data_IF_098230536747
#
_entry.id   IF_098230536747
#
_cell.length_a   1.000
_cell.length_b   1.000
_cell.length_c   1.000
_cell.angle_alpha   90.00
_cell.angle_beta   90.00
_cell.angle_gamma   90.00
#
_symmetry.space_group_name_H-M   'P 1'
#
loop_
_entity.id
_entity.type
_entity.pdbx_description
1 polymer ?
#
# COMPACT_ATOMS: atom_id res chain seq x y z
N UNK A 1 -20.37 -31.15 -8.46
CA UNK A 1 -21.10 -29.82 -7.91
C UNK A 1 -20.95 -28.40 -8.61
N UNK A 2 -21.90 -27.79 -9.26
CA UNK A 2 -22.15 -26.56 -9.54
C UNK A 2 -21.49 -25.28 -8.46
N UNK A 3 -21.08 -24.51 -8.95
CA UNK A 3 -20.93 -23.13 -7.58
C UNK A 3 -22.47 -22.21 -7.68
N UNK A 4 -22.59 -21.94 -6.67
CA UNK A 4 -24.30 -21.09 -6.92
C UNK A 4 -23.81 -20.12 -7.63
N UNK A 5 -24.80 -19.90 -8.52
CA UNK A 5 -24.77 -18.55 -9.24
C UNK A 5 -24.64 -17.81 -8.42
N UNK A 6 -23.40 -16.24 -8.61
CA UNK A 6 -23.48 -15.44 -8.13
C UNK A 6 -24.73 -14.32 -7.81
N UNK A 7 -24.58 -13.54 -6.62
CA UNK A 7 -25.93 -12.88 -6.78
C UNK A 7 -25.68 -11.66 -7.18
N UNK A 8 -26.39 -11.15 -8.04
CA UNK A 8 -26.04 -10.24 -8.96
C UNK A 8 -26.99 -9.11 -7.85
N UNK A 9 -26.33 -7.88 -7.30
CA UNK A 9 -27.00 -6.92 -6.62
C UNK A 9 -26.63 -5.94 -7.39
N UNK A 10 -28.29 -5.20 -7.66
CA UNK A 10 -28.23 -4.17 -8.49
C UNK A 10 -27.86 -2.59 -7.57
N UNK A 11 -27.08 -1.87 -8.20
CA UNK A 11 -26.67 -0.71 -7.36
C UNK A 11 -27.85 -0.08 -6.47
N UNK A 12 -29.37 -0.03 -7.27
CA UNK A 12 -30.48 0.35 -6.49
C UNK A 12 -30.92 -0.24 -5.49
N UNK A 13 -30.21 -1.21 -5.55
CA UNK A 13 -30.62 -2.26 -4.52
C UNK A 13 -29.76 -2.63 -3.01
N UNK A 14 -29.03 -2.11 -3.05
CA UNK A 14 -27.58 -1.54 -1.99
C UNK A 14 -28.05 -0.99 -0.72
N UNK A 15 -28.03 -1.23 0.71
CA UNK A 15 -28.11 -0.85 1.46
C UNK A 15 -27.79 0.70 1.68
N UNK A 16 -28.22 1.39 2.46
CA UNK A 16 -27.88 2.78 1.86
C UNK A 16 -25.88 3.40 2.51
N UNK A 17 -25.55 2.62 3.51
CA UNK A 17 -24.44 2.82 4.25
C UNK A 17 -23.41 1.84 3.16
N UNK A 18 -23.67 0.97 2.28
CA UNK A 18 -22.75 0.08 1.23
C UNK A 18 -22.62 1.39 -0.17
N UNK A 19 -23.91 2.25 -0.45
CA UNK A 19 -23.85 2.96 -1.36
C UNK A 19 -22.89 4.10 -1.01
N UNK A 20 -23.41 4.66 0.30
CA UNK A 20 -22.44 5.85 0.66
C UNK A 20 -20.61 5.53 0.60
N UNK A 21 -20.91 4.02 1.18
CA UNK A 21 -19.23 3.84 1.03
C UNK A 21 -18.26 3.27 -0.40
N UNK A 22 -19.16 2.96 -1.23
CA UNK A 22 -18.88 2.80 -2.68
C UNK A 22 -18.84 4.56 -3.68
N UNK A 23 -19.65 5.56 -2.78
CA UNK A 23 -19.34 6.87 -3.17
C UNK A 23 -18.52 7.73 -2.58
N UNK A 24 -17.94 7.47 -1.42
CA UNK A 24 -16.96 7.69 -0.76
C UNK A 24 -15.15 7.22 -1.85
N UNK A 25 -15.73 5.94 -2.08
CA UNK A 25 -14.05 5.32 -2.70
C UNK A 25 -14.03 5.30 -4.17
N UNK A 26 -15.15 6.06 -4.99
CA UNK A 26 -15.39 6.56 -5.99
C UNK A 26 -14.77 8.24 -6.32
N UNK A 27 -15.43 8.60 -5.13
CA UNK A 27 -14.83 10.28 -5.29
C UNK A 27 -13.31 10.66 -4.45
N UNK A 28 -12.75 9.24 -3.77
CA UNK A 28 -11.03 9.75 -3.58
C UNK A 28 -10.37 8.74 -4.88
N UNK A 29 -10.92 7.63 -5.57
CA UNK A 29 -10.47 7.52 -6.77
C UNK A 29 -10.25 8.80 -8.15
N UNK A 30 -11.50 9.47 -7.37
CA UNK A 30 -11.58 10.89 -8.94
C UNK A 30 -10.59 11.73 -8.45
N UNK A 31 -10.60 12.29 -7.04
CA UNK A 31 -9.62 12.80 -6.44
C UNK A 31 -7.95 12.85 -6.58
N UNK A 32 -7.72 11.37 -6.67
CA UNK A 32 -6.71 11.06 -6.93
C UNK A 32 -5.88 11.07 -8.42
N UNK A 33 -6.83 10.65 -9.25
CA UNK A 33 -6.49 10.61 -10.68
C UNK A 33 -6.82 12.31 -11.46
N UNK A 34 -7.42 13.04 -10.63
CA UNK A 34 -7.77 14.69 -11.31
C UNK A 34 -7.07 15.45 -10.57
N UNK A 35 -6.75 15.06 -9.23
CA UNK A 35 -6.22 16.13 -8.89
C UNK A 35 -4.42 16.78 -8.49
N UNK A 36 -4.04 14.96 -7.98
CA UNK A 36 -2.90 14.80 -7.56
C UNK A 36 -2.47 14.81 -9.22
N UNK A 37 -1.39 15.82 -9.09
CA UNK A 37 -0.31 16.37 -10.45
C UNK A 37 1.16 15.22 -10.45
N UNK A 38 0.57 13.71 -10.73
CA UNK A 38 2.06 13.07 -10.60
C UNK A 38 1.64 12.01 -11.80
N UNK A 39 3.08 11.57 -12.09
CA UNK A 39 2.71 10.23 -13.22
C UNK A 39 1.47 9.04 -12.49
N UNK A 40 0.93 8.60 -13.81
CA UNK A 40 -0.46 7.92 -13.30
C UNK A 40 -0.57 6.30 -12.97
N UNK A 41 1.30 6.19 -13.18
CA UNK A 41 2.22 4.70 -12.47
C UNK A 41 2.03 4.63 -11.11
N UNK A 42 1.95 6.03 -10.43
CA UNK A 42 1.30 5.90 -8.51
C UNK A 42 0.40 5.36 -8.18
N UNK A 43 -0.73 6.06 -8.87
CA UNK A 43 -2.04 5.78 -8.75
C UNK A 43 -2.68 3.91 -9.19
N UNK A 44 -1.59 3.50 -10.31
CA UNK A 44 -2.48 2.38 -10.88
C UNK A 44 -1.95 1.22 -9.46
N UNK A 45 -1.57 1.04 -8.94
CA UNK A 45 -1.14 0.04 -7.75
C UNK A 45 -2.44 0.26 -7.10
N UNK A 46 -2.86 1.33 -6.30
CA UNK A 46 -3.95 1.57 -5.72
C UNK A 46 -5.12 1.38 -6.10
N UNK A 47 -5.52 1.78 -7.89
CA UNK A 47 -6.76 1.54 -8.51
C UNK A 47 -6.92 -0.18 -8.55
N UNK A 48 -5.67 -0.94 -8.93
CA UNK A 48 -5.70 -2.39 -8.97
C UNK A 48 -5.86 -3.31 -7.21
N UNK A 49 -5.18 -2.54 -6.46
CA UNK A 49 -5.72 -3.02 -4.92
C UNK A 49 -7.35 -2.82 -4.21
N UNK A 50 -7.79 -1.42 -5.14
CA UNK A 50 -8.98 -0.91 -5.04
C UNK A 50 -10.03 -2.28 -5.58
N UNK A 51 -9.50 -2.58 -6.85
CA UNK A 51 -10.60 -3.45 -7.27
C UNK A 51 -10.60 -4.96 -7.68
N UNK A 52 -9.68 -5.67 -6.81
CA UNK A 52 -8.85 -6.80 -6.66
C UNK A 52 -8.39 -6.95 -7.69
N UNK A 53 -7.73 -6.48 -8.64
CA UNK A 53 -6.94 -6.64 -10.32
C UNK A 53 -5.67 -6.85 -9.85
N UNK A 54 -5.06 -6.74 -8.60
CA UNK A 54 -3.20 -7.09 -8.26
C UNK A 54 -3.34 -8.77 -8.52
N UNK A 55 -2.32 -8.87 -9.91
CA UNK A 55 -2.26 -10.71 -10.41
C UNK A 55 -1.69 -11.93 -8.92
N UNK A 56 -2.45 -12.03 -7.90
CA UNK A 56 -2.22 -12.48 -6.59
C UNK A 56 -2.78 -14.26 -6.96
N UNK A 57 -2.13 -15.39 -7.39
CA UNK A 57 -2.35 -16.47 -7.25
C UNK A 57 -3.70 -16.78 -6.07
N UNK A 58 -4.51 -17.08 -5.98
CA UNK A 58 -5.61 -16.85 -4.49
C UNK A 58 -6.68 -15.99 -4.07
N UNK A 59 -6.43 -15.06 -5.26
CA UNK A 59 -7.20 -13.73 -4.73
C UNK A 59 -8.56 -14.12 -5.02
N UNK A 60 -9.73 -13.37 -4.83
CA UNK A 60 -10.76 -13.39 -5.41
C UNK A 60 -11.47 -13.72 -6.68
N UNK A 61 -10.51 -13.20 -7.79
CA UNK A 61 -10.75 -13.08 -9.39
C UNK A 61 -9.80 -14.48 -10.06
N UNK A 62 -9.27 -14.98 -8.81
CA UNK A 62 -8.53 -15.97 -8.99
C UNK A 62 -8.45 -17.13 -8.43
N UNK A 63 -9.54 -17.66 -7.78
CA UNK A 63 -9.71 -18.53 -6.27
C UNK A 63 -9.09 -19.99 -6.79
N UNK A 64 -9.55 -20.18 -7.73
CA UNK A 64 -8.56 -21.52 -8.02
C UNK A 64 -7.40 -22.26 -8.64
N UNK A 65 -6.58 -20.58 -8.90
CA UNK A 65 -4.89 -20.02 -8.73
C UNK A 65 -4.34 -20.68 -7.42
N UNK A 66 -3.64 -21.44 -7.51
CA UNK A 66 -2.88 -22.48 -6.47
C UNK A 66 -2.21 -21.31 -5.79
N UNK A 67 -2.29 -20.65 -4.75
CA UNK A 67 -1.61 -19.24 -3.89
C UNK A 67 0.66 -20.24 -4.15
N UNK A 68 0.67 -18.89 -4.52
CA UNK A 68 2.36 -18.84 -4.12
C UNK A 68 2.54 -18.37 -2.86
N UNK A 69 3.44 -18.60 -2.37
CA UNK A 69 4.57 -19.14 -1.05
C UNK A 69 5.01 -17.63 -1.48
N UNK A 70 4.56 -16.72 -0.67
CA UNK A 70 5.64 -15.27 -0.25
C UNK A 70 7.03 -15.61 -0.10
N UNK A 71 7.89 -14.55 -0.29
CA UNK A 71 9.26 -15.35 -0.43
C UNK A 71 9.88 -14.54 0.94
N UNK A 72 8.70 -13.88 1.61
CA UNK A 72 9.03 -13.46 3.46
C UNK A 72 8.96 -14.70 3.97
N UNK A 73 8.48 -15.78 3.66
CA UNK A 73 8.42 -17.15 4.46
C UNK A 73 7.22 -17.23 5.80
N UNK A 74 6.46 -15.94 5.72
CA UNK A 74 5.19 -16.27 6.47
C UNK A 74 3.70 -16.15 5.58
N UNK A 75 3.53 -16.40 4.42
CA UNK A 75 2.41 -17.00 3.97
C UNK A 75 2.62 -17.71 2.55
N UNK A 76 1.58 -18.47 2.54
CA UNK A 76 1.62 -19.63 1.80
C UNK A 76 1.83 -21.24 1.99
N UNK A 77 2.43 -21.22 3.29
CA UNK A 77 2.66 -22.47 3.64
C UNK A 77 1.43 -23.43 4.38
N UNK A 78 0.51 -24.13 3.36
CA UNK A 78 -0.49 -24.70 3.58
C UNK A 78 -0.01 -25.80 4.26
N UNK A 79 -0.65 -25.74 5.72
CA UNK A 79 -0.74 -26.57 6.79
C UNK A 79 -1.60 -26.08 7.58
N UNK A 80 -2.96 -27.10 7.10
CA UNK A 80 -4.36 -27.05 7.16
C UNK A 80 -3.76 -27.38 8.92
N UNK A 81 -4.08 -26.39 9.69
CA UNK A 81 -4.08 -26.66 11.06
C UNK A 81 -5.73 -27.16 11.24
N UNK A 82 -5.98 -28.11 11.35
CA UNK A 82 -7.62 -28.60 11.27
C UNK A 82 -7.76 -28.55 13.35
N UNK A 83 -8.05 -27.76 13.55
CA UNK A 83 -8.09 -27.16 14.81
C UNK A 83 -9.31 -26.03 15.60
N UNK A 84 -10.42 -26.10 15.78
CA UNK A 84 -11.71 -25.39 16.14
C UNK A 84 -11.13 -23.90 15.85
N UNK A 85 -12.41 -23.02 15.45
CA UNK A 85 -12.44 -21.57 14.82
C UNK A 85 -10.77 -20.71 14.29
N UNK A 86 -10.53 -21.60 13.76
CA UNK A 86 -8.98 -20.75 12.87
C UNK A 86 -9.45 -19.80 12.56
N UNK A 87 -9.34 -18.28 12.72
CA UNK A 87 -9.04 -17.15 11.92
C UNK A 87 -9.25 -17.19 10.72
N UNK A 88 -9.96 -17.00 9.70
CA UNK A 88 -9.52 -17.18 7.92
C UNK A 88 -8.57 -16.52 7.73
N UNK A 89 -7.90 -17.29 7.22
CA UNK A 89 -6.17 -17.29 6.95
C UNK A 89 -6.70 -15.79 5.76
N UNK A 90 -5.66 -15.07 5.94
CA UNK A 90 -5.62 -13.51 5.32
C UNK A 90 -5.39 -14.08 4.02
N UNK A 91 -5.88 -13.15 3.45
CA UNK A 91 -6.08 -13.17 1.77
C UNK A 91 -4.79 -12.70 0.95
N UNK A 92 -4.56 -12.88 -0.18
CA UNK A 92 -2.95 -12.50 -0.33
C UNK A 92 -2.87 -11.22 -0.71
N UNK A 93 -3.73 -10.37 -0.95
CA UNK A 93 -4.19 -8.99 -0.90
C UNK A 93 -3.69 -8.60 0.13
N UNK A 94 -4.18 -8.90 1.50
CA UNK A 94 -4.26 -8.34 2.83
C UNK A 94 -2.43 -9.01 3.01
N UNK A 95 -2.01 -9.98 2.69
CA UNK A 95 -0.91 -10.25 3.24
C UNK A 95 0.04 -9.33 2.62
N UNK A 96 -0.15 -9.56 1.32
CA UNK A 96 1.46 -8.43 0.35
C UNK A 96 1.00 -6.67 0.90
N UNK A 97 0.09 -6.52 1.24
CA UNK A 97 0.09 -4.87 0.87
C UNK A 97 -0.58 -4.65 2.44
N UNK A 98 -0.40 -5.21 3.36
CA UNK A 98 -0.27 -5.33 5.18
C UNK A 98 0.43 -5.97 6.09
N UNK A 99 0.45 -7.40 5.69
CA UNK A 99 0.61 -8.14 6.91
C UNK A 99 2.85 -8.45 6.17
N UNK A 100 3.00 -8.22 5.35
CA UNK A 100 4.35 -8.78 4.62
C UNK A 100 5.36 -7.64 5.35
N UNK A 101 6.58 -8.52 5.30
CA UNK A 101 7.91 -7.42 5.95
C UNK A 101 8.07 -6.54 4.89
N UNK A 102 7.81 -6.67 4.13
CA UNK A 102 8.14 -5.69 2.90
C UNK A 102 6.73 -4.50 3.48
N UNK A 103 5.63 -4.52 2.85
CA UNK A 103 4.58 -3.65 3.67
C UNK A 103 5.08 -3.11 4.90
N UNK A 104 5.09 -4.10 5.84
CA UNK A 104 5.40 -3.40 7.23
C UNK A 104 6.52 -2.59 7.21
N UNK A 105 7.48 -2.61 6.95
CA UNK A 105 8.76 -1.91 7.10
C UNK A 105 8.51 -0.29 5.55
N UNK A 106 7.65 -0.56 4.68
CA UNK A 106 7.29 0.64 4.33
C UNK A 106 6.51 1.62 5.22
N UNK A 107 5.25 0.72 5.74
CA UNK A 107 4.15 1.28 6.88
C UNK A 107 5.25 2.06 8.19
N UNK A 108 6.08 1.03 8.83
CA UNK A 108 6.76 1.72 9.76
C UNK A 108 7.68 2.97 9.50
N UNK A 109 8.10 3.07 8.65
CA UNK A 109 8.82 4.37 7.82
C UNK A 109 7.80 5.82 7.65
N UNK A 110 6.62 5.66 7.32
CA UNK A 110 5.40 6.27 7.80
C UNK A 110 4.81 6.62 9.34
N UNK A 111 4.80 5.59 9.96
CA UNK A 111 4.66 5.67 11.53
C UNK A 111 5.73 6.73 12.33
N UNK A 112 7.00 6.28 11.84
CA UNK A 112 8.29 7.08 11.98
C UNK A 112 7.72 8.72 12.20
N UNK A 113 7.18 9.19 11.25
CA UNK A 113 6.85 10.60 10.76
C UNK A 113 5.32 11.02 11.20
N UNK A 114 4.46 9.80 12.21
CA UNK A 114 3.06 9.85 12.63
C UNK A 114 3.23 11.06 13.79
N UNK A 115 2.63 12.30 13.44
CA UNK A 115 2.86 13.14 14.70
C UNK A 115 1.58 12.58 15.72
N UNK A 116 0.32 11.86 15.26
CA UNK A 116 -0.62 10.75 15.83
C UNK A 116 -0.39 10.23 16.92
N UNK A 117 -0.85 9.69 17.87
CA UNK A 117 -0.30 9.19 19.54
C UNK A 117 -0.86 7.17 18.58
N UNK A 118 -1.77 6.90 17.95
CA UNK A 118 -1.83 6.11 17.01
C UNK A 118 -0.98 5.53 16.25
N UNK A 119 -0.75 3.99 15.88
CA UNK A 119 -0.28 3.83 14.52
C UNK A 119 -1.10 3.92 13.24
N UNK A 120 -0.57 4.29 12.01
CA UNK A 120 -1.34 4.20 10.65
C UNK A 120 -2.09 2.81 10.60
N UNK A 121 -3.10 3.16 10.92
CA UNK A 121 -4.20 1.54 10.23
C UNK A 121 -4.85 1.75 9.15
N UNK A 122 -4.61 0.05 8.95
CA UNK A 122 -4.83 -0.39 7.16
C UNK A 122 -6.21 0.39 6.96
N UNK A 123 -6.82 0.77 7.20
CA UNK A 123 -8.25 1.02 6.72
C UNK A 123 -7.97 2.60 6.39
N UNK A 124 -7.15 3.83 6.75
CA UNK A 124 -6.55 5.23 6.62
C UNK A 124 -5.96 5.05 5.66
N UNK A 125 -4.69 3.85 5.28
CA UNK A 125 -3.83 3.69 4.04
C UNK A 125 -4.88 3.10 3.16
N UNK A 126 -5.81 1.94 3.21
CA UNK A 126 -6.17 1.20 1.91
C UNK A 126 -7.48 2.11 1.53
N UNK A 127 -8.24 3.47 2.18
CA UNK A 127 -9.26 4.04 1.78
C UNK A 127 -9.02 5.73 1.32
N UNK A 128 -7.58 5.61 1.77
CA UNK A 128 -6.80 7.13 1.08
C UNK A 128 -7.42 8.10 2.43
N UNK A 129 -7.35 7.99 3.79
CA UNK A 129 -8.12 8.92 4.84
C UNK A 129 -6.83 9.14 5.57
N UNK A 130 -6.62 10.24 5.73
CA UNK A 130 -5.82 11.04 6.31
C UNK A 130 -5.73 10.75 7.91
N UNK A 131 -5.06 10.20 8.33
CA UNK A 131 -5.02 9.88 10.02
C UNK A 131 -4.95 11.79 10.44
N UNK A 132 -5.04 11.32 11.78
CA UNK A 132 -4.98 13.05 12.51
C UNK A 132 -3.45 13.73 12.43
N UNK A 133 -3.50 14.87 12.01
CA UNK A 133 -2.34 15.28 11.87
C UNK A 133 -1.67 15.18 10.67
N UNK A 134 -2.06 15.04 9.44
CA UNK A 134 -1.62 14.64 8.34
C UNK A 134 -2.59 15.90 7.52
N UNK A 135 -2.40 16.42 6.79
CA UNK A 135 -3.00 16.90 5.56
C UNK A 135 -3.51 15.88 4.31
N UNK A 136 -5.08 16.07 3.82
CA UNK A 136 -5.61 15.02 2.87
C UNK A 136 -4.44 15.25 1.58
N UNK A 137 -4.36 15.94 1.46
CA UNK A 137 -3.30 16.71 0.03
C UNK A 137 -2.06 16.16 -0.14
N UNK A 138 -0.92 15.91 1.10
CA UNK A 138 -0.01 15.05 1.62
C UNK A 138 -0.13 13.21 1.53
N UNK A 139 -1.39 13.21 2.16
CA UNK A 139 -1.90 11.63 2.48
C UNK A 139 -2.00 10.98 0.99
N UNK A 140 -2.85 11.78 0.54
CA UNK A 140 -3.00 11.22 -1.24
C UNK A 140 -1.56 10.61 -1.65
N UNK A 141 -0.58 11.95 -1.65
CA UNK A 141 0.39 11.46 -2.34
C UNK A 141 1.84 10.38 -1.71
N UNK A 142 1.18 10.05 0.21
CA UNK A 142 1.93 9.23 0.39
C UNK A 142 1.30 7.70 0.48
N UNK A 143 0.31 7.86 0.44
CA UNK A 143 -0.14 6.84 -0.08
C UNK A 143 -0.34 5.83 -1.31
N UNK A 144 -0.20 6.73 -2.27
CA UNK A 144 0.14 6.29 -3.53
C UNK A 144 1.49 6.25 -3.58
N UNK A 145 2.75 6.64 -3.13
CA UNK A 145 4.14 6.36 -3.09
C UNK A 145 4.34 5.02 -2.02
N UNK A 146 3.62 5.02 -1.11
CA UNK A 146 3.24 3.91 -0.37
C UNK A 146 2.95 2.20 -1.05
N UNK A 147 1.75 2.47 -1.45
CA UNK A 147 2.00 1.54 -2.14
C UNK A 147 2.19 0.78 -3.37
N UNK A 148 3.08 1.79 -4.13
CA UNK A 148 3.67 1.71 -5.64
C UNK A 148 4.73 0.86 -4.68
N UNK A 149 5.35 1.14 -3.67
CA UNK A 149 6.74 0.96 -3.50
C UNK A 149 6.75 -0.32 -2.65
N UNK A 150 5.43 -0.79 -1.96
CA UNK A 150 5.12 -2.00 -1.34
C UNK A 150 4.89 -3.37 -3.00
N UNK A 151 4.21 -2.68 -4.35
CA UNK A 151 4.38 -3.16 -4.70
C UNK A 151 5.28 -3.72 -5.66
N UNK A 152 6.83 -2.84 -5.65
CA UNK A 152 7.65 -2.82 -6.00
C UNK A 152 9.02 -3.71 -5.18
N UNK A 153 8.62 -3.27 -4.47
CA UNK A 153 9.29 -4.63 -3.56
C UNK A 153 8.86 -6.33 -3.63
N UNK A 154 7.26 -6.06 -3.20
CA UNK A 154 6.63 -7.38 -3.74
C UNK A 154 7.09 -8.34 -4.74
N UNK A 155 7.21 -7.39 -6.00
CA UNK A 155 7.73 -7.87 -7.49
C UNK A 155 8.86 -8.50 -7.44
N UNK A 156 10.40 -7.91 -6.75
CA UNK A 156 11.46 -7.58 -7.00
C UNK A 156 11.54 -9.48 -5.82
N UNK A 157 11.23 -9.21 -4.49
CA UNK A 157 10.77 -10.40 -4.03
C UNK A 157 11.09 -11.34 -4.84
N UNK A 158 9.20 -11.46 -5.25
CA UNK A 158 9.16 -12.65 -5.97
C UNK A 158 9.73 -12.89 -7.33
N UNK A 159 10.48 -12.45 -7.70
CA UNK A 159 11.73 -13.12 -8.73
C UNK A 159 12.28 -12.97 -8.23
N UNK A 160 13.21 -12.48 -6.93
CA UNK A 160 14.55 -12.89 -6.50
C UNK A 160 14.40 -15.29 -5.90
N UNK A 161 12.69 -14.96 -5.11
CA UNK A 161 12.06 -16.53 -4.66
C UNK A 161 12.53 -17.27 -5.39
N UNK A 162 11.95 -16.54 -6.73
CA UNK A 162 11.98 -17.44 -7.80
C UNK A 162 13.21 -18.35 -8.80
N UNK A 163 14.27 -16.97 -8.67
CA UNK A 163 15.58 -17.23 -9.37
C UNK A 163 16.12 -18.36 -8.16
N UNK A 164 16.47 -17.97 -7.17
CA UNK A 164 16.73 -18.88 -6.18
C UNK A 164 16.23 -20.52 -6.06
N UNK A 165 14.93 -20.13 -5.60
CA UNK A 165 14.39 -22.06 -6.42
C UNK A 165 14.82 -22.37 -7.44
N UNK A 166 14.39 -21.81 -9.04
CA UNK A 166 15.30 -22.66 -9.90
C UNK A 166 16.67 -22.96 -9.78
N UNK A 167 17.47 -22.33 -8.90
CA UNK A 167 18.93 -22.83 -8.81
C UNK A 167 19.11 -23.40 -6.93
N UNK A 168 17.82 -24.07 -6.58
CA UNK A 168 17.93 -24.88 -5.31
C UNK A 168 18.50 -24.20 -4.45
N UNK A 169 18.60 -22.94 -4.21
CA UNK A 169 18.85 -22.61 -3.14
C UNK A 169 17.28 -21.85 -1.81
N UNK A 170 17.77 -21.75 -0.95
CA UNK A 170 17.03 -21.77 0.35
C UNK A 170 17.10 -20.15 0.57
N UNK A 171 15.72 -19.50 0.25
CA UNK A 171 16.25 -18.30 0.27
C UNK A 171 14.83 -17.56 1.94
N UNK A 172 15.44 -18.38 3.20
CA UNK A 172 14.82 -17.45 4.21
C UNK A 172 15.41 -16.36 4.65
N UNK A 173 16.23 -15.53 4.06
CA UNK A 173 16.66 -14.38 4.29
C UNK A 173 15.98 -13.04 2.98
N UNK A 174 15.79 -13.57 2.47
CA UNK A 174 15.49 -12.28 1.10
C UNK A 174 14.31 -11.37 1.67
N UNK A 175 13.92 -11.41 2.64
CA UNK A 175 12.67 -10.97 3.51
C UNK A 175 13.32 -9.32 3.30
N UNK A 176 14.11 -8.94 3.86
CA UNK A 176 15.11 -7.76 4.91
C UNK A 176 15.68 -7.01 3.52
N UNK A 177 16.25 -7.28 2.57
CA UNK A 177 17.19 -6.53 1.49
C UNK A 177 15.72 -6.07 0.73
N UNK A 178 14.68 -6.64 0.65
CA UNK A 178 13.54 -6.26 -0.34
C UNK A 178 12.84 -4.88 0.16
N UNK A 179 12.76 -5.44 1.53
CA UNK A 179 11.90 -4.48 2.59
C UNK A 179 12.70 -3.07 2.29
N UNK A 180 14.03 -2.84 2.52
CA UNK A 180 14.89 -1.57 2.46
C UNK A 180 14.68 -1.25 1.13
N UNK A 181 14.64 -1.88 0.21
CA UNK A 181 14.46 -1.87 -1.59
C UNK A 181 13.10 -0.54 -1.24
N UNK A 182 12.26 -1.53 -1.25
CA UNK A 182 11.00 -1.02 -0.97
C UNK A 182 10.67 0.71 0.43
N UNK A 183 11.29 0.59 1.07
CA UNK A 183 11.43 1.50 2.04
C UNK A 183 12.51 3.06 0.76
N UNK A 184 13.35 2.55 0.65
CA UNK A 184 14.37 3.34 -0.50
C UNK A 184 13.49 4.08 -1.49
N UNK A 185 12.57 3.40 -2.63
CA UNK A 185 11.81 3.56 -3.54
C UNK A 185 10.52 4.60 -2.83
N UNK A 186 10.22 4.35 -1.73
CA UNK A 186 8.91 5.20 -1.26
C UNK A 186 9.66 6.34 -1.07
N UNK A 187 10.43 5.93 -0.55
CA UNK A 187 11.21 7.72 -0.51
C UNK A 187 11.71 8.61 -0.88
N UNK A 188 12.25 7.71 -2.77
CA UNK A 188 12.87 8.26 -3.29
C UNK A 188 11.34 8.81 -4.62
N UNK A 189 10.32 8.12 -4.73
CA UNK A 189 8.97 8.69 -4.69
C UNK A 189 8.70 10.02 -4.05
N UNK A 190 8.29 9.86 -3.03
CA UNK A 190 8.27 11.17 -2.26
C UNK A 190 9.12 12.68 -3.08
N UNK A 191 10.71 12.41 -2.83
CA UNK A 191 11.64 13.24 -3.18
C UNK A 191 11.31 13.24 -4.68
N UNK A 192 11.24 12.57 -5.57
CA UNK A 192 10.77 13.48 -7.35
C UNK A 192 9.49 13.50 -7.25
N UNK A 193 8.42 13.48 -5.95
CA UNK A 193 7.07 14.25 -6.14
C UNK A 193 7.60 15.85 -5.59
N UNK A 194 8.23 15.61 -4.88
CA UNK A 194 8.52 17.15 -4.67
C UNK A 194 9.23 18.03 -5.85
N UNK A 195 10.38 17.33 -6.46
CA UNK A 195 10.82 18.06 -7.63
C UNK A 195 10.16 18.58 -8.41
N UNK A 196 8.53 18.44 -8.40
CA UNK A 196 7.79 18.49 -8.89
C UNK A 196 7.11 20.26 -8.99
N UNK A 197 7.70 20.68 -7.78
CA UNK A 197 7.21 22.16 -7.37
C UNK A 197 5.64 21.93 -6.70
N UNK A 198 5.66 22.99 -5.81
CA UNK A 198 4.62 23.26 -5.45
C UNK A 198 2.84 22.86 -6.05
N UNK A 199 2.16 21.82 -5.59
CA UNK A 199 1.18 22.75 -6.51
C UNK A 199 -0.09 23.28 -6.09
N UNK A 200 -0.77 24.13 -7.52
CA UNK A 200 -1.38 25.55 -6.81
C UNK A 200 -2.86 25.64 -6.74
N UNK A 201 -2.87 24.14 -5.97
CA UNK A 201 -4.25 23.92 -5.56
C UNK A 201 -4.27 22.92 -3.91
N UNK A 202 -5.04 23.11 -2.76
CA UNK A 202 -5.26 22.39 -2.04
C UNK A 202 -3.70 22.53 -1.16
N UNK A 203 -2.83 23.17 -1.18
CA UNK A 203 -1.62 22.93 -0.55
C UNK A 203 -0.82 24.39 0.39
N UNK A 204 -1.88 25.55 0.60
CA UNK A 204 -2.07 26.70 1.07
C UNK A 204 -1.54 26.69 2.23
N UNK A 205 -2.31 25.36 3.01
CA UNK A 205 -2.02 25.07 4.16
C UNK A 205 -1.16 24.32 4.63
N UNK A 206 0.27 24.12 4.47
CA UNK A 206 1.41 22.90 4.59
C UNK A 206 2.33 23.70 4.74
N UNK A 207 2.75 24.04 5.48
CA UNK A 207 3.85 24.72 5.92
C UNK A 207 5.42 23.80 6.35
N UNK A 208 6.59 24.50 6.95
CA UNK A 208 7.38 24.05 7.46
C UNK A 208 7.39 22.73 8.53
N UNK A 209 6.05 22.38 9.39
CA UNK A 209 5.90 21.67 10.97
C UNK A 209 5.33 19.98 9.94
N UNK A 210 5.26 20.31 9.07
CA UNK A 210 4.31 19.05 8.07
C UNK A 210 5.22 17.67 8.34
N UNK A 211 5.08 16.92 8.80
CA UNK A 211 6.53 15.60 9.15
C UNK A 211 7.00 14.67 7.69
N UNK A 212 6.07 14.76 6.86
CA UNK A 212 6.84 14.06 5.77
C UNK A 212 6.92 14.92 4.25
N UNK A 213 5.85 15.84 4.19
CA UNK A 213 6.09 16.60 2.63
C UNK A 213 5.85 18.08 3.33
N UNK A 214 6.99 18.66 3.10
CA UNK A 214 6.64 20.57 3.84
C UNK A 214 6.78 21.46 2.72
N UNK A 215 6.16 22.67 2.89
CA UNK A 215 6.04 23.43 1.89
C UNK A 215 7.21 24.84 2.76
N UNK A 216 7.83 25.45 2.56
CA UNK A 216 8.68 26.22 3.07
C UNK A 216 9.59 27.51 2.01
N UNK A 217 8.95 28.56 2.04
CA UNK A 217 9.58 29.75 1.01
C UNK A 217 9.22 29.08 -0.58
N UNK A 218 7.88 28.75 -0.40
CA UNK A 218 7.10 28.20 -1.89
C UNK A 218 7.93 27.22 -2.45
N UNK A 219 9.34 26.34 -1.89
CA UNK A 219 9.70 25.08 -2.29
C UNK A 219 9.07 24.08 -1.75
N UNK A 220 8.75 22.80 -2.28
CA UNK A 220 8.44 21.44 -1.59
C UNK A 220 9.73 21.05 -1.14
N UNK A 221 9.72 20.17 0.21
CA UNK A 221 10.74 19.62 1.12
C UNK A 221 10.34 18.28 1.15
N UNK A 222 11.27 17.43 1.21
CA UNK A 222 10.36 15.98 1.73
C UNK A 222 11.66 15.46 3.05
N UNK A 223 11.14 15.31 3.90
CA UNK A 223 11.57 14.35 5.07
C UNK A 223 12.44 13.31 4.80
N UNK A 224 14.07 12.54 5.53
CA UNK A 224 14.44 12.29 5.36
C UNK A 224 13.93 10.77 5.92
N UNK A 225 14.50 9.62 5.45
CA UNK A 225 14.30 8.42 6.40
C UNK A 225 14.41 8.20 7.35
N UNK A 226 14.21 7.33 8.61
CA UNK A 226 14.38 7.82 9.88
C UNK A 226 16.17 7.23 9.85
N UNK A 227 16.37 5.95 9.31
CA UNK A 227 17.78 6.03 9.36
C UNK A 227 18.96 6.77 8.93
N UNK A 228 18.68 7.98 8.56
CA UNK A 228 19.43 8.87 7.65
C UNK A 228 19.74 10.03 9.23
N UNK A 229 18.40 10.06 9.86
CA UNK A 229 18.53 10.86 10.52
C UNK A 229 19.51 10.87 11.85
N UNK A 230 19.97 9.70 12.06
CA UNK A 230 20.94 9.58 13.19
C UNK A 230 22.90 10.05 13.03
N UNK A 231 22.71 10.45 11.47
CA UNK A 231 24.35 10.92 11.35
C UNK A 231 23.96 12.39 11.09
N UNK A 232 23.36 13.22 11.45
CA UNK A 232 23.49 14.63 10.86
C UNK A 232 23.59 15.38 12.85
#
# INVERSE_FOLDING_TARGET
MGLPPRAVVRREDLPAAAAATLGAIRDTLARLWQEVRWERRHFETLWRLAIDAVPLPGNSHMPLARREPCGCGQHGHGGAVAGAHAAAAPTPRQHHFWDCAVAKAVVAQINAHNPGPAPISQAQLWLVQAPPGFQQCVWDVVVMAALAATEHGRVRLRGMTRAAAALGIQTAAAAAPEAAVAVADFWSRLMQFAELGVPHKGWDGIDATHPILAVVNGEMLCALPQAMELEA
#
